data_IF_297004303149
#
_entry.id   IF_297004303149
#
_cell.length_a   1.000
_cell.length_b   1.000
_cell.length_c   1.000
_cell.angle_alpha   90.00
_cell.angle_beta   90.00
_cell.angle_gamma   90.00
#
_symmetry.space_group_name_H-M   'P 1'
#
loop_
_entity.id
_entity.type
_entity.pdbx_description
1 polymer ?
#
# COMPACT_ATOMS: atom_id res chain seq x y z
N UNK A 1 -0.06 8.03 16.46
CA UNK A 1 1.48 7.13 16.20
C UNK A 1 1.05 6.58 15.87
N UNK A 2 1.90 5.49 14.50
CA UNK A 2 2.41 3.80 14.46
C UNK A 2 3.00 3.64 15.10
N UNK A 3 3.25 2.40 15.93
CA UNK A 3 4.32 1.42 16.23
C UNK A 3 5.17 0.90 15.08
N UNK A 4 6.15 0.75 15.01
CA UNK A 4 6.93 0.31 14.88
C UNK A 4 6.88 -1.07 13.80
N UNK A 5 6.27 -1.61 14.37
CA UNK A 5 5.76 -2.91 13.85
C UNK A 5 4.48 -2.87 12.97
N UNK A 6 3.76 -1.18 12.98
CA UNK A 6 2.91 -1.39 12.15
C UNK A 6 3.61 -0.91 10.62
N UNK A 7 4.68 0.47 11.09
CA UNK A 7 5.47 0.82 10.26
C UNK A 7 5.91 -0.04 9.43
N UNK A 8 6.14 -1.60 10.10
CA UNK A 8 6.53 -2.38 8.81
C UNK A 8 5.32 -3.13 8.10
N UNK A 9 4.45 -2.75 8.46
CA UNK A 9 3.00 -3.51 7.22
C UNK A 9 2.68 -2.77 6.42
N UNK A 10 2.98 -1.24 6.60
CA UNK A 10 2.49 -0.10 5.83
C UNK A 10 2.38 -0.45 4.49
N UNK A 11 4.08 -0.86 3.97
CA UNK A 11 3.85 -1.69 2.21
C UNK A 11 3.36 -2.43 1.57
N UNK A 12 3.17 -3.69 2.68
CA UNK A 12 2.20 -4.67 2.49
C UNK A 12 0.89 -4.50 2.73
N UNK A 13 0.36 -3.35 3.47
CA UNK A 13 -0.93 -3.73 3.62
C UNK A 13 -1.23 -2.58 2.40
N UNK A 14 -0.57 -1.46 1.63
CA UNK A 14 -0.68 -0.79 0.16
C UNK A 14 -0.66 -1.70 -0.73
N UNK A 15 0.50 -3.10 -0.95
CA UNK A 15 0.65 -4.14 -1.92
C UNK A 15 -1.06 -4.69 -1.66
N UNK A 16 -1.67 -5.24 -1.01
CA UNK A 16 -2.76 -5.98 -0.66
C UNK A 16 -3.97 -5.23 -0.80
N UNK A 17 -4.02 -4.19 -0.73
CA UNK A 17 -5.16 -2.99 -0.62
C UNK A 17 -6.28 -3.29 -1.64
N UNK A 18 -5.29 -2.83 -2.52
CA UNK A 18 -5.90 -3.11 -4.52
C UNK A 18 -5.62 -4.36 -5.21
N UNK A 19 -5.44 -5.07 -4.07
CA UNK A 19 -5.79 -6.45 -5.08
C UNK A 19 -6.50 -7.50 -4.57
N UNK A 20 -7.31 -7.33 -2.74
CA UNK A 20 -8.29 -7.95 -2.22
C UNK A 20 -10.18 -7.64 -3.11
N UNK A 21 -10.74 -8.18 -2.33
CA UNK A 21 -11.61 -7.66 -2.16
C UNK A 21 -12.12 -6.58 -1.48
N UNK A 22 -13.50 -6.11 -1.90
CA UNK A 22 -14.30 -4.40 -1.31
C UNK A 22 -15.51 -4.54 -1.34
N UNK A 23 -16.17 -4.34 -0.34
CA UNK A 23 -17.63 -3.75 0.01
C UNK A 23 -18.66 -5.46 -0.25
N UNK A 24 -18.19 -6.31 0.63
CA UNK A 24 -18.40 -7.13 0.25
C UNK A 24 -18.59 -8.40 -0.84
N UNK A 25 -17.84 -7.60 -1.73
CA UNK A 25 -17.23 -8.15 -3.37
C UNK A 25 -15.70 -8.96 -2.76
N UNK A 26 -16.16 -10.76 -3.50
CA UNK A 26 -14.41 -11.14 -3.49
C UNK A 26 -13.57 -10.14 -4.51
N UNK A 27 -12.29 -10.72 -4.28
CA UNK A 27 -11.13 -9.87 -4.89
C UNK A 27 -11.22 -10.01 -6.59
N UNK A 28 -12.01 -10.74 -7.38
CA UNK A 28 -12.46 -11.25 -8.50
C UNK A 28 -13.02 -9.98 -9.23
N UNK A 29 -14.25 -10.03 -8.81
CA UNK A 29 -15.66 -9.30 -8.72
C UNK A 29 -14.56 -8.06 -8.95
N UNK A 30 -14.07 -7.65 -7.31
CA UNK A 30 -13.63 -6.28 -7.53
C UNK A 30 -12.60 -6.20 -8.39
N UNK A 31 -11.11 -6.98 -8.89
CA UNK A 31 -10.72 -6.54 -9.89
C UNK A 31 -11.49 -6.21 -11.58
N UNK A 32 -12.50 -7.30 -11.80
CA UNK A 32 -13.92 -7.19 -12.77
C UNK A 32 -14.02 -5.54 -12.67
N UNK A 33 -14.62 -4.94 -11.69
CA UNK A 33 -14.86 -3.62 -11.63
C UNK A 33 -13.59 -2.35 -11.68
N UNK A 34 -12.28 -2.91 -10.97
CA UNK A 34 -11.65 -2.06 -11.05
C UNK A 34 -10.99 -1.83 -12.67
N UNK A 35 -11.10 -2.94 -13.41
CA UNK A 35 -10.97 -2.80 -15.07
C UNK A 35 -11.92 -1.95 -15.87
N UNK A 36 -12.75 -2.01 -15.47
CA UNK A 36 -14.12 -1.56 -16.17
C UNK A 36 -14.13 -0.12 -16.01
N UNK A 37 -13.83 0.32 -15.28
CA UNK A 37 -13.80 1.90 -14.78
C UNK A 37 -12.81 2.48 -14.12
N UNK A 38 -11.45 1.81 -14.41
CA UNK A 38 -10.06 2.64 -13.96
C UNK A 38 -9.44 2.32 -15.66
N UNK A 39 -8.32 3.18 -15.43
CA UNK A 39 -7.01 2.90 -16.13
C UNK A 39 -5.65 2.52 -14.86
N UNK A 40 -6.75 2.09 -13.32
CA UNK A 40 -5.56 1.30 -12.86
C UNK A 40 -5.53 1.87 -11.13
N UNK A 41 -5.61 1.30 -10.20
CA UNK A 41 -5.15 1.95 -8.73
C UNK A 41 -4.03 1.46 -8.52
N UNK A 42 -3.49 2.69 -7.64
CA UNK A 42 -2.50 2.20 -6.64
C UNK A 42 -2.48 2.70 -5.31
N UNK A 43 -2.18 1.69 -4.37
CA UNK A 43 -1.64 2.29 -3.00
C UNK A 43 0.00 2.15 -2.66
N UNK A 44 0.13 3.26 -1.84
CA UNK A 44 1.42 3.10 -1.57
C UNK A 44 1.71 4.47 -0.42
N UNK A 45 3.04 3.44 0.56
CA UNK A 45 3.38 4.11 1.41
C UNK A 45 4.75 5.27 0.81
N UNK A 46 4.88 7.10 1.10
CA UNK A 46 5.65 7.79 1.42
C UNK A 46 6.33 8.31 2.42
N UNK A 47 7.43 8.15 2.71
CA UNK A 47 8.06 8.99 3.71
C UNK A 47 9.32 9.92 3.34
N UNK A 48 9.29 10.94 4.29
CA UNK A 48 9.73 12.04 3.85
C UNK A 48 10.40 12.58 5.29
N UNK A 49 11.87 13.01 5.47
CA UNK A 49 12.01 14.61 6.18
C UNK A 49 11.93 15.46 6.11
N UNK A 50 11.88 16.11 7.21
CA UNK A 50 11.45 17.56 7.32
C UNK A 50 12.47 18.34 6.89
N UNK A 51 12.35 19.43 6.30
CA UNK A 51 13.00 20.52 5.25
C UNK A 51 14.16 20.89 6.06
N UNK A 52 13.15 21.45 7.43
CA UNK A 52 14.13 21.90 7.98
C UNK A 52 14.96 21.26 9.38
N UNK A 53 14.19 20.24 9.62
CA UNK A 53 15.21 18.88 10.20
C UNK A 53 14.64 17.44 9.74
N UNK A 54 15.67 16.88 9.68
CA UNK A 54 15.60 16.03 8.62
C UNK A 54 15.09 14.23 9.87
N UNK A 55 15.28 14.59 10.86
CA UNK A 55 14.93 13.70 12.04
C UNK A 55 13.18 14.04 12.36
N UNK A 56 12.68 14.82 11.99
CA UNK A 56 11.48 14.84 11.63
C UNK A 56 10.40 13.84 10.75
N UNK A 57 10.01 12.80 10.62
CA UNK A 57 9.42 12.06 9.70
C UNK A 57 7.91 12.08 8.93
N UNK A 58 7.53 12.76 8.05
CA UNK A 58 6.23 12.64 7.64
C UNK A 58 5.61 10.95 6.75
N UNK A 59 5.21 10.71 7.14
CA UNK A 59 4.37 9.55 6.22
C UNK A 59 3.37 9.92 5.48
N UNK A 60 2.77 9.17 4.54
CA UNK A 60 1.99 9.96 3.80
C UNK A 60 1.32 8.47 3.23
N UNK A 61 0.26 7.52 3.53
CA UNK A 61 -0.08 7.21 2.69
C UNK A 61 -1.29 7.58 1.19
N UNK A 62 -1.01 7.31 0.26
CA UNK A 62 -1.55 7.82 -1.51
C UNK A 62 -2.42 6.70 -1.64
N UNK A 63 -3.15 6.53 -1.93
CA UNK A 63 -4.53 5.35 -2.73
C UNK A 63 -4.81 6.74 -3.95
N UNK A 64 -4.32 6.23 -5.53
CA UNK A 64 -4.36 6.70 -6.28
C UNK A 64 -5.28 5.63 -7.48
N UNK A 65 -5.96 6.55 -8.35
CA UNK A 65 -6.66 6.02 -9.77
C UNK A 65 -6.99 7.04 -10.51
N UNK A 66 -6.42 6.66 -11.83
CA UNK A 66 -7.12 7.38 -13.25
C UNK A 66 -8.23 6.59 -13.75
N UNK A 67 -9.24 7.94 -14.34
CA UNK A 67 -10.57 7.57 -15.41
C UNK A 67 -10.58 7.92 -16.03
N UNK A 68 -11.12 7.76 -17.28
CA UNK A 68 -12.26 8.66 -18.40
C UNK A 68 -13.33 9.28 -17.41
N UNK A 69 -13.21 10.61 -17.84
CA UNK A 69 -13.95 11.70 -17.32
C UNK A 69 -15.76 11.25 -16.46
N UNK A 70 -16.00 10.43 -17.69
CA UNK A 70 -17.46 9.62 -17.90
C UNK A 70 -17.13 8.59 -16.61
N UNK A 71 -16.36 8.52 -16.24
CA UNK A 71 -16.40 7.49 -15.00
C UNK A 71 -15.50 7.99 -13.80
N UNK A 72 -15.55 9.73 -13.68
CA UNK A 72 -14.92 10.03 -12.31
C UNK A 72 -16.15 9.35 -11.03
N UNK A 73 -16.99 9.53 -11.14
CA UNK A 73 -18.14 9.10 -10.16
C UNK A 73 -17.87 7.93 -9.50
N UNK A 74 -17.92 7.00 -10.51
CA UNK A 74 -17.48 5.65 -10.48
C UNK A 74 -16.12 5.45 -9.49
N UNK A 75 -15.05 5.97 -10.24
CA UNK A 75 -13.48 6.23 -9.71
C UNK A 75 -13.83 6.49 -8.19
N UNK A 76 -14.04 7.46 -7.84
CA UNK A 76 -14.56 8.41 -5.88
C UNK A 76 -14.99 7.05 -5.48
N UNK A 77 -16.19 6.57 -5.86
CA UNK A 77 -16.74 5.47 -5.40
C UNK A 77 -15.84 4.21 -4.97
N UNK A 78 -14.97 4.02 -6.14
CA UNK A 78 -14.32 2.78 -5.64
C UNK A 78 -13.28 3.27 -4.93
N UNK A 79 -12.42 4.23 -4.90
CA UNK A 79 -11.41 4.52 -4.10
C UNK A 79 -11.97 4.39 -2.68
N UNK A 80 -13.21 5.10 -2.43
CA UNK A 80 -13.87 4.77 -0.87
C UNK A 80 -13.91 3.67 -0.75
N UNK A 81 -14.78 2.76 -1.77
CA UNK A 81 -14.55 1.40 -0.99
C UNK A 81 -13.47 0.44 -0.81
N UNK A 82 -12.60 0.60 -1.55
CA UNK A 82 -11.21 0.69 -1.66
C UNK A 82 -10.33 0.66 -0.05
N UNK A 83 -10.85 1.97 0.39
CA UNK A 83 -10.06 2.47 1.39
C UNK A 83 -10.82 2.06 2.84
N UNK A 84 -12.07 2.25 2.45
CA UNK A 84 -12.91 1.97 4.18
C UNK A 84 -13.44 0.31 4.01
N UNK A 85 -13.28 -0.61 3.11
CA UNK A 85 -14.43 -2.09 2.72
C UNK A 85 -13.47 -2.55 2.38
N UNK A 86 -12.04 -2.38 2.36
CA UNK A 86 -10.91 -3.61 1.92
C UNK A 86 -11.36 -4.91 2.82
N UNK A 87 -11.79 -5.91 2.25
CA UNK A 87 -11.35 -7.35 2.83
C UNK A 87 -10.18 -8.18 2.69
N UNK A 88 -9.45 -8.10 4.19
CA UNK A 88 -8.58 -9.40 4.54
C UNK A 88 -8.96 -10.56 4.90
N UNK A 89 -10.36 -10.74 5.29
CA UNK A 89 -10.75 -11.96 4.88
C UNK A 89 -10.68 -13.07 4.11
N UNK A 90 -10.02 -12.69 3.09
CA UNK A 90 -9.74 -13.88 2.05
C UNK A 90 -8.42 -14.49 2.31
N UNK A 91 -8.16 -14.83 2.83
CA UNK A 91 -6.98 -15.43 3.20
C UNK A 91 -6.26 -16.36 2.08
N UNK A 92 -6.60 -16.84 1.39
CA UNK A 92 -5.74 -17.83 1.03
C UNK A 92 -5.54 -16.37 -0.43
N UNK A 93 -6.11 -15.57 -0.70
CA UNK A 93 -5.73 -14.27 -1.71
C UNK A 93 -4.38 -13.78 -0.96
N UNK A 94 -4.65 -13.18 0.40
CA UNK A 94 -3.38 -12.87 1.35
C UNK A 94 -2.67 -13.61 1.09
N UNK A 95 -2.21 -15.03 1.16
CA UNK A 95 -0.95 -15.95 1.28
C UNK A 95 -0.43 -15.81 -0.06
N UNK A 96 -1.32 -15.57 -1.22
CA UNK A 96 -1.12 -15.58 -2.79
C UNK A 96 0.19 -14.30 -3.21
N UNK A 97 -0.90 -13.43 -2.57
CA UNK A 97 -0.12 -12.06 -2.45
C UNK A 97 1.20 -12.05 -2.21
N UNK A 98 1.45 -12.13 -0.60
CA UNK A 98 2.95 -12.43 -0.24
C UNK A 98 3.79 -13.12 -0.82
N UNK A 99 3.35 -14.59 -1.52
CA UNK A 99 4.10 -15.21 -2.30
C UNK A 99 4.84 -14.66 -3.45
N UNK A 100 4.05 -13.83 -4.29
CA UNK A 100 4.30 -13.10 -5.29
C UNK A 100 4.92 -11.74 -5.09
N UNK A 101 4.99 -11.12 -4.06
CA UNK A 101 6.21 -10.30 -3.37
C UNK A 101 7.36 -10.83 -3.04
N UNK A 102 7.40 -11.75 -2.25
CA UNK A 102 8.45 -12.23 -2.32
C UNK A 102 9.38 -12.84 -3.55
N UNK A 103 8.44 -13.53 -4.40
CA UNK A 103 9.35 -14.16 -5.93
C UNK A 103 9.64 -12.71 -6.77
N UNK A 104 8.48 -11.60 -7.04
CA UNK A 104 9.25 -10.44 -7.40
C UNK A 104 10.46 -9.63 -6.91
N UNK A 105 10.55 -9.56 -5.41
CA UNK A 105 12.05 -9.03 -5.01
C UNK A 105 12.83 -9.89 -4.79
N UNK A 106 12.75 -11.41 -4.88
CA UNK A 106 13.57 -11.71 -4.78
C UNK A 106 14.87 -11.99 -6.53
N UNK A 107 13.57 -12.14 -7.38
CA UNK A 107 14.01 -11.60 -8.84
C UNK A 107 15.03 -10.52 -9.00
N UNK A 108 14.33 -9.31 -8.55
CA UNK A 108 15.00 -7.91 -8.41
C UNK A 108 16.33 -7.61 -8.09
N UNK A 109 16.88 -8.67 -7.33
CA UNK A 109 18.37 -8.37 -6.33
C UNK A 109 19.38 -8.68 -7.04
N UNK A 110 19.07 -9.42 -8.52
CA UNK A 110 20.14 -8.92 -9.44
C UNK A 110 19.89 -8.07 -10.28
N UNK A 111 19.06 -7.30 -10.68
CA UNK A 111 18.63 -6.59 -11.61
C UNK A 111 19.37 -4.93 -10.56
N UNK A 112 18.48 -5.03 -9.29
CA UNK A 112 18.67 -3.52 -8.59
C UNK A 112 20.33 -3.33 -7.30
N UNK A 113 20.84 -4.12 -7.62
CA UNK A 113 22.24 -4.92 -6.43
C UNK A 113 22.67 -3.41 -5.86
N UNK A 114 22.88 -2.53 -7.05
CA UNK A 114 23.19 -1.10 -6.51
C UNK A 114 22.53 -0.36 -5.96
N UNK A 115 21.32 -0.51 -6.32
CA UNK A 115 20.25 0.69 -5.33
C UNK A 115 19.99 -0.17 -3.61
N UNK A 116 20.23 -1.60 -3.93
CA UNK A 116 20.33 -2.14 -2.41
C UNK A 116 21.50 -1.66 -1.76
N UNK A 117 22.65 -1.86 -1.63
CA UNK A 117 24.34 -1.33 -1.69
C UNK A 117 23.81 0.27 -1.05
N UNK A 118 23.13 1.34 -2.36
CA UNK A 118 22.84 2.31 -1.87
C UNK A 118 22.00 3.23 -0.45
N UNK A 119 20.54 2.18 -0.66
CA UNK A 119 20.00 2.50 0.52
C UNK A 119 20.57 1.63 1.72
N UNK A 120 21.14 0.30 1.91
CA UNK A 120 22.22 0.06 3.44
C UNK A 120 23.14 1.13 3.56
N UNK A 121 23.78 1.96 2.45
CA UNK A 121 24.89 3.10 2.75
C UNK A 121 24.25 3.92 3.51
N UNK A 122 23.03 4.23 2.94
CA UNK A 122 22.46 6.02 3.17
C UNK A 122 21.60 5.53 4.78
N UNK A 123 21.55 3.97 4.89
CA UNK A 123 20.44 3.86 6.19
C UNK A 123 20.47 4.57 7.04
N UNK A 124 22.17 5.27 7.70
CA UNK A 124 22.16 5.95 8.94
C UNK A 124 22.16 7.35 9.19
N UNK A 125 21.79 7.81 7.66
CA UNK A 125 21.75 9.04 7.49
C UNK A 125 20.55 9.97 7.81
N UNK A 126 19.50 9.23 7.63
CA UNK A 126 18.20 9.82 8.51
C UNK A 126 17.03 8.84 9.31
N UNK A 127 16.07 8.83 9.87
CA UNK A 127 15.23 7.92 10.23
C UNK A 127 14.51 7.46 8.90
N UNK A 128 14.09 8.56 7.61
CA UNK A 128 13.55 7.72 6.49
C UNK A 128 13.89 7.39 5.61
N UNK A 129 15.40 7.59 5.86
CA UNK A 129 16.58 6.90 4.99
C UNK A 129 16.64 5.16 6.04
N UNK A 130 16.19 5.18 6.94
CA UNK A 130 16.56 4.19 7.74
C UNK A 130 15.07 3.37 7.76
N UNK A 131 14.09 3.90 7.16
CA UNK A 131 12.32 3.42 7.28
C UNK A 131 12.66 2.58 5.94
N UNK A 132 13.39 3.55 4.64
CA UNK A 132 13.22 2.88 3.40
C UNK A 132 14.15 1.47 3.13
N UNK A 133 15.20 1.59 4.19
CA UNK A 133 15.64 0.59 4.10
C UNK A 133 15.07 -0.78 4.85
N UNK A 134 14.82 -0.26 5.79
CA UNK A 134 14.11 -1.35 6.30
C UNK A 134 12.78 -2.54 5.45
N UNK A 135 12.33 -1.44 4.87
CA UNK A 135 11.75 -1.79 3.67
C UNK A 135 11.53 -2.53 2.48
N UNK A 136 12.77 -1.72 1.54
CA UNK A 136 12.97 -2.25 0.32
C UNK A 136 14.51 -2.81 0.57
N UNK A 137 14.94 -2.64 1.65
CA UNK A 137 16.50 -2.75 1.58
C UNK A 137 16.54 -4.62 1.48
N UNK A 138 17.73 -5.08 1.78
CA UNK A 138 18.38 -6.78 2.15
C UNK A 138 17.29 -7.04 3.54
N UNK A 139 17.09 -6.15 4.42
CA UNK A 139 16.66 -6.18 5.61
C UNK A 139 14.91 -6.70 5.06
N UNK A 140 14.65 -5.60 4.62
CA UNK A 140 13.05 -6.11 4.04
C UNK A 140 12.39 -7.11 3.55
N UNK A 141 13.76 -7.73 2.87
CA UNK A 141 13.32 -8.71 1.79
C UNK A 141 13.54 -9.97 2.89
N UNK A 142 14.37 -9.91 3.65
CA UNK A 142 14.57 -10.82 4.60
C UNK A 142 13.16 -11.39 5.71
N UNK A 143 12.49 -9.82 6.13
CA UNK A 143 11.13 -9.92 6.75
C UNK A 143 10.20 -10.46 5.92
N UNK A 144 10.06 -10.00 4.68
CA UNK A 144 9.08 -10.47 3.98
C UNK A 144 8.93 -12.57 3.67
N UNK A 145 10.22 -12.63 3.55
CA UNK A 145 10.52 -14.27 3.36
C UNK A 145 10.01 -14.84 4.90
N UNK A 146 10.62 -14.40 6.01
CA UNK A 146 10.04 -14.79 6.98
C UNK A 146 8.75 -15.00 6.99
N UNK A 147 8.52 -13.44 6.60
CA UNK A 147 6.92 -13.57 6.73
C UNK A 147 6.22 -14.98 6.10
N UNK A 148 6.38 -14.80 5.03
CA UNK A 148 5.74 -16.29 3.48
C UNK A 148 5.98 -17.43 4.11
N UNK A 149 7.32 -17.66 5.01
CA UNK A 149 7.24 -19.25 5.60
C UNK A 149 6.17 -18.69 6.99
N UNK A 150 6.29 -18.01 7.37
CA UNK A 150 5.30 -18.16 8.72
C UNK A 150 3.65 -18.19 8.20
N UNK A 151 3.44 -17.81 7.16
CA UNK A 151 2.15 -17.64 6.94
C UNK A 151 1.44 -19.12 6.13
N UNK A 152 2.12 -19.79 6.22
CA UNK A 152 2.35 -21.43 5.92
C UNK A 152 1.19 -22.37 7.45
N UNK A 153 1.37 -21.35 8.21
CA UNK A 153 0.32 -21.71 9.40
C UNK A 153 -1.34 -21.04 9.20
N UNK A 154 -2.23 -21.71 9.68
CA UNK A 154 -3.59 -21.33 9.30
C UNK A 154 -3.19 -20.05 10.23
N UNK A 155 -3.14 -20.28 11.48
CA UNK A 155 -3.39 -19.11 12.73
C UNK A 155 -2.07 -17.86 12.62
N UNK A 156 -0.91 -18.22 11.97
CA UNK A 156 0.15 -16.86 11.62
C UNK A 156 -1.15 -15.99 10.51
N UNK A 157 -1.31 -16.51 9.30
CA UNK A 157 -2.19 -16.00 8.36
C UNK A 157 -3.66 -15.33 8.80
N UNK A 158 -4.07 -15.91 9.45
CA UNK A 158 -5.35 -15.50 10.03
C UNK A 158 -4.84 -14.52 10.78
N UNK A 159 -3.84 -14.36 11.71
CA UNK A 159 -3.70 -13.01 12.80
C UNK A 159 -2.85 -11.86 11.80
N UNK A 160 -2.39 -12.04 10.98
CA UNK A 160 -1.50 -11.86 9.44
C UNK A 160 -2.67 -10.20 9.07
N UNK A 161 -4.11 -11.52 8.85
CA UNK A 161 -5.27 -10.76 8.07
C UNK A 161 -5.66 -9.35 9.52
N UNK A 162 -5.71 -10.37 10.31
CA UNK A 162 -6.28 -8.84 11.59
C UNK A 162 -5.26 -7.99 11.74
N UNK A 163 -4.25 -7.93 11.68
CA UNK A 163 -3.58 -6.73 11.63
C UNK A 163 -3.61 -5.93 10.63
N UNK A 164 -3.98 -6.53 9.39
CA UNK A 164 -4.16 -5.54 8.45
C UNK A 164 -5.45 -4.64 8.27
N UNK A 165 -6.70 -5.35 9.06
CA UNK A 165 -7.77 -5.30 9.40
C UNK A 165 -7.73 -4.11 10.17
N UNK A 166 -7.06 -4.29 11.36
CA UNK A 166 -6.90 -3.18 12.23
C UNK A 166 -6.08 -1.58 11.82
N UNK A 167 -5.23 -1.58 11.25
CA UNK A 167 -4.04 -0.78 10.27
C UNK A 167 -5.08 -0.05 9.44
N UNK A 168 -6.37 -0.81 9.02
CA UNK A 168 -6.77 -0.04 7.93
C UNK A 168 -8.11 0.64 8.94
N UNK A 169 -8.35 0.33 9.59
CA UNK A 169 -9.10 1.07 11.19
C UNK A 169 -8.59 1.94 11.31
N UNK A 170 -7.54 2.33 12.11
CA UNK A 170 -6.52 3.10 12.00
C UNK A 170 -6.47 4.25 11.17
N UNK A 171 -5.93 4.22 9.92
CA UNK A 171 -6.00 4.40 9.04
C UNK A 171 -7.11 5.71 8.30
N UNK A 172 -7.96 5.02 8.69
CA UNK A 172 -9.71 5.60 8.26
C UNK A 172 -9.44 7.02 8.97
N UNK A 173 -8.87 6.49 10.49
CA UNK A 173 -9.29 7.68 11.64
C UNK A 173 -8.08 9.22 11.41
N UNK A 174 -7.08 8.90 10.22
CA UNK A 174 -6.31 9.46 10.50
C UNK A 174 -7.12 10.92 8.90
N UNK A 175 -6.63 12.27 9.44
CA UNK A 175 -6.67 13.33 8.66
C UNK A 175 -6.16 13.01 6.95
N UNK A 176 -7.36 13.33 5.87
CA UNK A 176 -7.42 13.38 4.47
C UNK A 176 -6.88 14.11 4.03
N UNK A 177 -6.84 14.24 2.88
CA UNK A 177 -6.06 15.23 1.70
C UNK A 177 -6.85 14.51 0.12
N UNK A 178 -7.62 15.37 -0.45
CA UNK A 178 -7.93 14.86 -1.81
C UNK A 178 -7.11 15.66 -2.73
N UNK A 179 -6.33 15.28 -3.93
CA UNK A 179 -6.24 15.45 -4.89
C UNK A 179 -6.52 15.39 -6.32
N UNK A 180 -7.12 16.08 -6.88
CA UNK A 180 -7.81 15.94 -8.08
C UNK A 180 -6.70 16.92 -9.01
N UNK A 181 -6.37 15.84 -9.96
CA UNK A 181 -5.31 16.53 -11.62
C UNK A 181 -6.77 16.06 -12.78
N UNK A 182 -6.92 16.96 -13.21
CA UNK A 182 -8.02 17.15 -14.44
C UNK A 182 -7.88 18.24 -15.37
N UNK A 183 -8.29 18.26 -16.66
CA UNK A 183 -8.75 19.42 -17.63
C UNK A 183 -9.01 20.72 -16.87
N UNK A 184 -8.86 21.87 -17.11
CA UNK A 184 -8.85 23.22 -16.20
C UNK A 184 -10.42 23.41 -16.12
N UNK A 185 -11.51 22.81 -17.49
CA UNK A 185 -12.81 23.33 -17.33
C UNK A 185 -13.38 22.29 -16.91
N UNK A 186 -13.21 21.39 -15.98
CA UNK A 186 -13.56 20.33 -15.27
C UNK A 186 -13.50 20.21 -13.79
N UNK A 187 -12.44 21.09 -13.03
CA UNK A 187 -12.06 21.51 -11.78
C UNK A 187 -13.30 22.04 -11.38
N UNK A 188 -14.25 22.31 -11.59
CA UNK A 188 -15.11 23.00 -10.56
C UNK A 188 -16.31 21.85 -10.50
N UNK A 189 -16.68 21.69 -11.76
CA UNK A 189 -17.71 20.30 -11.90
C UNK A 189 -16.90 19.08 -10.69
N UNK A 190 -15.90 19.10 -10.53
CA UNK A 190 -15.18 17.66 -9.62
C UNK A 190 -15.88 18.52 -7.97
N UNK A 191 -14.83 19.53 -8.32
CA UNK A 191 -15.21 20.55 -6.79
C UNK A 191 -16.50 20.52 -5.91
N UNK A 192 -17.71 20.35 -6.91
CA UNK A 192 -18.77 20.31 -6.28
C UNK A 192 -19.45 19.06 -6.20
N UNK A 193 -18.66 17.86 -6.67
CA UNK A 193 -19.31 16.33 -6.76
C UNK A 193 -19.12 15.80 -5.06
#
# INVERSE_FOLDING_TARGET
ALELDELDLLPLFCACLTEVGSAGRDYRTTQAKQAAVTGGLSARVNVRGGVDDVRQVKGVLALAGKALARNQGALADLLWETLTDARFDELPRLRELIAQMRAQREEAITDHGHLLALAAASSSLSPAAALNHRWDGLQGLRHLKALDEALDEAKALATFAARLERLRDRLQQTPRQLLVVSEAERQDAIAAA
#
